data_IF_281792436588
#
_entry.id   IF_281792436588
#
_cell.length_a   1.000
_cell.length_b   1.000
_cell.length_c   1.000
_cell.angle_alpha   90.00
_cell.angle_beta   90.00
_cell.angle_gamma   90.00
#
_symmetry.space_group_name_H-M   'P 1'
#
loop_
_entity.id
_entity.type
_entity.pdbx_description
1 polymer ?
#
# COMPACT_ATOMS: atom_id res chain seq x y z
N UNK A 1 -11.37 -4.20 -31.27
CA UNK A 1 -12.72 -3.20 -30.38
C UNK A 1 -13.72 -4.27 -30.28
N UNK A 2 -14.33 -4.89 -30.89
CA UNK A 2 -15.28 -5.69 -30.29
C UNK A 2 -15.40 -6.80 -30.10
N UNK A 3 -14.17 -7.44 -29.99
CA UNK A 3 -13.44 -8.57 -28.58
C UNK A 3 -13.51 -8.29 -27.41
N UNK A 4 -12.83 -6.59 -27.49
CA UNK A 4 -12.62 -6.02 -25.93
C UNK A 4 -13.90 -5.90 -24.99
N UNK A 5 -15.02 -5.27 -26.20
CA UNK A 5 -16.16 -5.17 -25.63
C UNK A 5 -16.93 -6.40 -25.21
N UNK A 6 -16.87 -7.34 -25.60
CA UNK A 6 -17.63 -8.87 -25.40
C UNK A 6 -16.86 -9.48 -24.37
N UNK A 7 -15.28 -9.20 -23.87
CA UNK A 7 -15.07 -9.59 -22.97
C UNK A 7 -15.45 -8.98 -22.05
N UNK A 8 -15.48 -7.51 -21.75
CA UNK A 8 -15.95 -6.92 -20.39
C UNK A 8 -17.21 -7.20 -20.10
N UNK A 9 -17.92 -7.21 -21.41
CA UNK A 9 -19.70 -7.81 -20.76
C UNK A 9 -19.38 -9.00 -20.17
N UNK A 10 -18.68 -9.58 -20.88
CA UNK A 10 -18.67 -11.43 -19.68
C UNK A 10 -18.33 -10.45 -18.20
N UNK A 11 -17.09 -10.25 -18.38
CA UNK A 11 -16.52 -9.76 -16.81
C UNK A 11 -17.91 -9.25 -16.05
N UNK A 12 -18.37 -8.38 -16.87
CA UNK A 12 -19.23 -7.61 -16.01
C UNK A 12 -20.09 -8.36 -15.46
N UNK A 13 -20.75 -9.41 -15.75
CA UNK A 13 -21.52 -10.66 -15.26
C UNK A 13 -21.23 -11.42 -14.52
N UNK A 14 -20.02 -11.33 -14.31
CA UNK A 14 -19.51 -12.39 -13.73
C UNK A 14 -18.14 -12.14 -12.56
N UNK A 15 -18.15 -10.70 -12.55
CA UNK A 15 -17.34 -10.09 -11.29
C UNK A 15 -17.85 -10.38 -10.00
N UNK A 16 -16.87 -10.29 -9.22
CA UNK A 16 -17.63 -10.58 -7.53
C UNK A 16 -16.95 -9.07 -7.34
N UNK A 17 -17.75 -8.55 -6.28
CA UNK A 17 -17.82 -7.29 -5.59
C UNK A 17 -17.74 -7.43 -4.69
N UNK A 18 -16.99 -6.45 -3.42
CA UNK A 18 -17.01 -6.43 -2.31
C UNK A 18 -17.77 -7.01 -1.29
N UNK A 19 -19.47 -7.10 -1.46
CA UNK A 19 -20.32 -7.58 -0.68
C UNK A 19 -20.45 -9.18 -1.26
N UNK A 20 -19.56 -9.31 -2.19
CA UNK A 20 -19.78 -11.07 -2.46
C UNK A 20 -18.80 -11.60 -1.53
N UNK A 21 -17.86 -11.07 -0.79
CA UNK A 21 -16.58 -11.05 0.35
C UNK A 21 -17.16 -11.75 1.32
N UNK A 22 -17.32 -12.80 1.38
CA UNK A 22 -18.12 -13.85 2.95
C UNK A 22 -16.66 -13.77 4.70
N UNK A 23 -15.54 -12.97 3.92
CA UNK A 23 -14.84 -13.51 5.35
C UNK A 23 -14.73 -11.57 5.74
N UNK A 24 -15.33 -11.06 7.03
CA UNK A 24 -15.55 -10.23 7.75
C UNK A 24 -14.27 -9.09 7.39
N UNK A 25 -13.10 -9.42 7.31
CA UNK A 25 -11.34 -9.20 7.92
C UNK A 25 -11.09 -8.74 6.75
N UNK A 26 -11.44 -9.43 5.43
CA UNK A 26 -10.95 -9.24 4.09
C UNK A 26 -11.88 -8.14 3.43
N UNK A 27 -13.48 -8.17 3.99
CA UNK A 27 -14.38 -6.99 3.51
C UNK A 27 -14.08 -5.90 4.47
N UNK A 28 -13.61 -5.82 5.28
CA UNK A 28 -12.71 -4.69 6.32
C UNK A 28 -11.84 -3.68 5.58
N UNK A 29 -10.89 -4.75 5.09
CA UNK A 29 -9.68 -4.28 4.04
C UNK A 29 -9.97 -3.86 3.04
N UNK A 30 -11.22 -4.34 2.54
CA UNK A 30 -11.33 -3.82 1.04
C UNK A 30 -12.48 -2.59 1.42
N UNK A 31 -13.05 -2.14 2.19
CA UNK A 31 -14.12 -0.99 2.65
C UNK A 31 -12.92 0.13 3.19
N UNK A 32 -12.03 -0.01 4.18
CA UNK A 32 -11.54 0.93 4.70
C UNK A 32 -10.22 1.10 4.66
N UNK A 33 -9.69 0.17 3.60
CA UNK A 33 -7.55 0.28 2.79
C UNK A 33 -7.76 1.00 1.72
N UNK A 34 -8.29 -0.54 0.42
CA UNK A 34 -8.67 0.11 -0.43
C UNK A 34 -9.37 0.65 -1.49
N UNK A 35 -10.50 0.33 -0.90
CA UNK A 35 -11.49 1.58 -1.37
C UNK A 35 -11.91 3.14 -0.48
N UNK A 36 -11.30 2.96 0.37
CA UNK A 36 -11.58 4.13 0.89
C UNK A 36 -10.61 5.60 0.33
N UNK A 37 -11.28 6.53 -0.14
CA UNK A 37 -10.87 7.76 -0.70
C UNK A 37 -10.89 8.80 -0.15
N UNK A 38 -11.06 8.96 1.40
CA UNK A 38 -11.02 9.87 2.28
C UNK A 38 -9.59 10.39 2.37
N UNK A 39 -9.17 11.76 2.20
CA UNK A 39 -8.04 12.58 2.52
C UNK A 39 -8.18 12.65 4.07
N UNK A 40 -7.22 12.07 5.03
CA UNK A 40 -7.25 13.13 6.10
C UNK A 40 -6.15 13.69 6.43
N UNK A 41 -6.39 14.69 7.35
CA UNK A 41 -5.88 16.08 7.51
C UNK A 41 -4.53 15.36 8.08
N UNK A 42 -3.86 14.47 8.51
CA UNK A 42 -3.00 14.60 8.95
C UNK A 42 -1.99 13.88 7.70
N UNK A 43 -2.86 13.56 6.65
CA UNK A 43 -1.60 13.10 5.05
C UNK A 43 -0.58 14.02 4.90
N UNK A 44 -1.51 15.03 4.63
CA UNK A 44 -0.20 16.18 4.03
C UNK A 44 0.66 16.16 4.83
N UNK A 45 1.07 16.79 6.67
CA UNK A 45 1.65 16.98 7.27
C UNK A 45 3.04 15.08 6.97
N UNK A 46 2.05 14.12 6.97
CA UNK A 46 2.99 12.64 7.18
C UNK A 46 3.93 13.10 5.49
N UNK A 47 3.72 13.23 4.18
CA UNK A 47 3.65 13.23 3.04
C UNK A 47 4.35 15.01 2.68
N UNK A 48 4.57 15.88 3.67
CA UNK A 48 5.47 16.57 3.73
C UNK A 48 7.04 16.17 3.59
N UNK A 49 6.66 15.65 5.58
CA UNK A 49 7.63 14.80 6.10
C UNK A 49 8.47 13.99 5.30
N UNK A 50 7.92 13.27 4.86
CA UNK A 50 7.87 12.06 3.94
C UNK A 50 9.16 12.96 2.61
N UNK A 51 8.41 13.97 1.95
CA UNK A 51 9.22 14.44 1.31
C UNK A 51 10.69 14.83 1.50
N UNK A 52 10.92 15.66 2.75
CA UNK A 52 11.60 16.47 3.77
C UNK A 52 12.74 15.20 3.62
N UNK A 53 12.55 14.15 4.56
CA UNK A 53 13.13 13.18 4.57
C UNK A 53 14.22 12.52 3.43
N UNK A 54 13.07 12.14 2.44
CA UNK A 54 13.38 11.95 1.18
C UNK A 54 14.82 12.57 0.40
N UNK A 55 14.69 13.62 0.61
CA UNK A 55 15.66 14.32 0.57
C UNK A 55 16.66 14.52 1.39
N UNK A 56 16.84 13.89 2.17
CA UNK A 56 17.89 14.26 3.60
C UNK A 56 18.82 13.19 2.96
N UNK A 57 20.32 14.07 2.70
CA UNK A 57 21.66 13.35 2.72
C UNK A 57 22.51 13.01 4.17
N UNK A 58 21.26 13.36 5.29
CA UNK A 58 22.60 13.06 6.67
C UNK A 58 22.71 11.47 6.16
N UNK A 59 23.71 11.20 7.09
CA UNK A 59 24.15 9.78 7.57
C UNK A 59 23.86 9.75 8.99
N UNK A 60 23.09 8.43 8.93
CA UNK A 60 22.82 7.96 10.62
C UNK A 60 23.36 6.88 10.51
N UNK A 61 23.63 6.62 11.94
CA UNK A 61 24.28 5.22 12.29
C UNK A 61 23.54 4.31 13.04
N UNK A 62 23.53 3.21 12.68
CA UNK A 62 22.80 2.14 13.05
C UNK A 62 22.52 1.13 13.67
N UNK A 63 22.49 1.24 14.88
CA UNK A 63 22.60 0.15 16.00
C UNK A 63 21.89 -1.00 15.32
N UNK A 64 22.07 -1.92 15.03
CA UNK A 64 21.51 -3.18 15.24
C UNK A 64 21.16 -4.15 16.13
N UNK A 65 20.27 -4.27 16.91
CA UNK A 65 20.03 -5.68 18.02
C UNK A 65 19.22 -6.84 17.71
N UNK A 66 19.34 -7.06 16.09
CA UNK A 66 18.16 -7.93 15.84
C UNK A 66 19.71 -9.45 16.40
N UNK A 67 18.93 -10.60 15.97
CA UNK A 67 20.00 -11.31 16.10
C UNK A 67 20.90 -11.94 15.23
N UNK A 68 20.84 -11.10 13.95
CA UNK A 68 22.25 -11.26 13.02
C UNK A 68 21.91 -12.14 11.91
N UNK A 69 21.18 -11.21 10.46
CA UNK A 69 20.93 -12.28 9.74
C UNK A 69 22.38 -11.84 8.69
N UNK A 70 22.83 -12.69 7.81
CA UNK A 70 23.92 -12.66 6.89
C UNK A 70 23.66 -11.83 6.07
N UNK A 71 23.12 -10.62 5.94
CA UNK A 71 23.01 -10.16 4.72
C UNK A 71 23.58 -8.57 5.18
N UNK A 72 24.60 -8.34 4.60
CA UNK A 72 25.70 -7.05 4.83
C UNK A 72 24.98 -5.66 5.74
N UNK A 73 25.84 -6.15 6.70
CA UNK A 73 25.31 -5.00 7.66
C UNK A 73 26.05 -3.74 7.57
N UNK A 74 25.62 -2.50 6.49
CA UNK A 74 25.70 -1.37 6.64
C UNK A 74 25.00 -0.32 7.71
N UNK A 75 26.33 -0.46 8.74
CA UNK A 75 26.28 0.41 10.16
C UNK A 75 25.46 1.69 9.99
N UNK A 76 25.64 2.63 8.55
CA UNK A 76 25.85 3.65 8.27
C UNK A 76 25.22 3.83 7.03
N UNK A 77 23.50 4.57 7.00
CA UNK A 77 22.63 5.08 5.98
C UNK A 77 22.10 6.39 5.81
#
# INVERSE_FOLDING_TARGET
MLKHFLRFVRFYFGAKTKYDVHSPFVYEFVREVLEDDRWYYAFDEIENLRAYMLNDQRTIRIKDRGAGSQVEKKKVR
#
